data_IF_498099107032
#
_entry.id   IF_498099107032
#
_cell.length_a   1.000
_cell.length_b   1.000
_cell.length_c   1.000
_cell.angle_alpha   90.00
_cell.angle_beta   90.00
_cell.angle_gamma   90.00
#
_symmetry.space_group_name_H-M   'P 1'
#
loop_
_entity.id
_entity.type
_entity.pdbx_description
1 polymer ?
#
# COMPACT_ATOMS: atom_id res chain seq x y z
N UNK A 1 8.26 20.40 23.06
CA UNK A 1 9.16 20.03 21.83
C UNK A 1 9.57 19.04 21.97
N UNK A 2 9.12 17.83 22.12
CA UNK A 2 9.60 16.71 21.26
C UNK A 2 10.04 15.79 20.00
N UNK A 3 11.23 15.56 20.21
CA UNK A 3 12.38 15.52 18.57
C UNK A 3 12.12 14.22 18.05
N UNK A 4 11.01 14.36 17.17
CA UNK A 4 10.59 13.13 15.94
C UNK A 4 11.86 12.91 14.91
N UNK A 5 12.65 11.70 15.94
CA UNK A 5 14.30 11.72 15.13
C UNK A 5 13.87 11.15 13.48
N UNK A 6 14.20 11.49 12.58
CA UNK A 6 14.73 11.28 11.31
C UNK A 6 15.67 9.97 11.76
N UNK A 7 14.87 8.63 11.35
CA UNK A 7 15.47 7.87 11.26
C UNK A 7 15.41 7.14 9.97
N UNK A 8 16.81 7.83 9.30
CA UNK A 8 16.76 7.45 7.81
C UNK A 8 17.85 6.21 7.90
N UNK A 9 16.98 5.44 6.86
CA UNK A 9 17.53 3.87 7.04
C UNK A 9 18.56 3.55 6.34
N UNK A 10 20.12 3.32 6.83
CA UNK A 10 20.75 2.93 6.14
C UNK A 10 21.59 1.36 5.46
N UNK A 11 21.03 1.42 4.28
CA UNK A 11 20.65 -0.06 3.68
C UNK A 11 22.40 -0.39 2.70
N UNK A 12 23.61 0.03 3.35
CA UNK A 12 24.79 -0.45 3.06
C UNK A 12 25.09 -1.55 3.60
N UNK A 13 24.43 -2.63 4.53
CA UNK A 13 24.97 -3.55 5.80
C UNK A 13 24.30 -5.25 5.34
N UNK A 14 23.72 -5.21 4.07
CA UNK A 14 23.12 -6.28 3.45
C UNK A 14 23.75 -7.16 2.60
N UNK A 15 25.01 -7.37 2.36
CA UNK A 15 25.56 -8.26 1.43
C UNK A 15 26.83 -8.74 2.26
N UNK A 16 26.22 -10.03 2.58
CA UNK A 16 27.61 -11.53 2.98
C UNK A 16 26.84 -12.84 2.73
N UNK A 17 27.22 -13.22 1.79
CA UNK A 17 27.37 -14.78 1.54
C UNK A 17 26.14 -15.92 1.09
N UNK A 18 26.26 -16.27 -0.21
CA UNK A 18 26.39 -17.72 -0.18
C UNK A 18 26.94 -18.30 -1.67
N UNK A 19 28.49 -18.66 -1.39
CA UNK A 19 29.55 -19.63 -2.49
C UNK A 19 29.43 -20.56 -2.05
N UNK A 20 28.34 -21.77 -2.29
CA UNK A 20 28.55 -23.07 -2.42
C UNK A 20 28.52 -23.69 -3.81
N UNK A 21 29.20 -24.45 -4.44
CA UNK A 21 29.81 -24.31 -5.39
C UNK A 21 28.47 -25.99 -5.35
N UNK A 22 28.06 -25.78 -7.03
CA UNK A 22 27.48 -27.39 -7.09
C UNK A 22 27.42 -27.55 -8.88
N UNK A 23 28.27 -29.16 -8.69
CA UNK A 23 28.27 -29.57 -9.88
C UNK A 23 27.37 -29.80 -10.95
N UNK A 24 27.38 -30.04 -12.31
CA UNK A 24 26.74 -29.72 -13.52
C UNK A 24 25.35 -30.82 -13.12
N UNK A 25 24.72 -30.72 -13.30
CA UNK A 25 23.30 -32.26 -13.69
C UNK A 25 23.06 -31.80 -15.15
N UNK A 26 22.83 -32.88 -16.08
CA UNK A 26 22.49 -32.89 -17.41
C UNK A 26 21.05 -32.75 -17.83
N UNK A 27 21.01 -31.53 -18.42
CA UNK A 27 19.33 -30.82 -18.72
C UNK A 27 19.28 -31.67 -19.86
N UNK A 28 17.93 -32.12 -19.64
CA UNK A 28 16.74 -32.79 -20.73
C UNK A 28 16.02 -31.28 -21.01
N UNK A 29 15.27 -30.98 -22.57
CA UNK A 29 14.96 -29.60 -22.58
C UNK A 29 13.25 -30.00 -21.65
N UNK A 30 12.73 -29.40 -20.81
CA UNK A 30 11.69 -29.55 -20.37
C UNK A 30 10.83 -28.55 -21.35
N UNK A 31 10.24 -28.75 -21.65
CA UNK A 31 8.47 -28.19 -22.55
C UNK A 31 8.39 -27.16 -21.78
N UNK A 32 8.78 -25.72 -22.36
CA UNK A 32 8.09 -24.74 -21.45
C UNK A 32 6.83 -24.30 -21.55
N UNK A 33 6.03 -24.73 -20.49
CA UNK A 33 4.40 -24.06 -20.45
C UNK A 33 4.07 -22.88 -20.96
N UNK A 34 2.96 -22.63 -21.51
CA UNK A 34 2.98 -20.73 -22.10
C UNK A 34 2.94 -20.24 -20.61
N UNK A 35 3.56 -19.34 -21.32
CA UNK A 35 3.95 -18.04 -20.04
C UNK A 35 2.50 -17.70 -19.57
N UNK A 36 2.14 -17.71 -18.45
CA UNK A 36 0.44 -16.97 -18.26
C UNK A 36 0.55 -15.67 -18.42
N UNK A 37 0.04 -14.70 -19.15
CA UNK A 37 -0.17 -13.39 -19.56
C UNK A 37 0.01 -12.82 -18.19
N UNK A 38 0.91 -11.31 -18.79
CA UNK A 38 1.51 -10.79 -17.41
C UNK A 38 -0.10 -10.53 -16.72
N UNK A 39 -0.12 -10.70 -14.83
CA UNK A 39 -1.39 -9.91 -14.44
C UNK A 39 -1.39 -8.60 -14.74
N UNK A 40 -2.36 -7.77 -14.64
CA UNK A 40 -2.15 -6.42 -15.08
C UNK A 40 -2.42 -5.78 -13.69
N UNK A 41 -1.49 -4.79 -13.90
CA UNK A 41 -0.26 -4.12 -12.82
C UNK A 41 -1.75 -3.30 -12.05
N UNK A 42 -1.32 -2.63 -10.42
CA UNK A 42 -1.72 -2.31 -9.82
C UNK A 42 -2.99 -0.89 -10.69
N UNK A 43 -4.05 -1.09 -10.07
CA UNK A 43 -4.73 -0.15 -10.97
C UNK A 43 -4.54 1.21 -10.48
N UNK A 44 -4.01 2.10 -11.63
CA UNK A 44 -4.09 3.88 -11.48
C UNK A 44 -5.14 4.19 -11.42
N UNK A 45 -5.94 4.23 -12.29
CA UNK A 45 -7.32 5.04 -12.94
C UNK A 45 -8.50 3.74 -12.85
N UNK A 46 -9.78 4.36 -11.87
CA UNK A 46 -10.87 3.54 -12.10
C UNK A 46 -11.95 4.32 -11.91
N UNK A 47 -13.41 4.27 -12.89
CA UNK A 47 -14.30 5.18 -12.53
C UNK A 47 -14.86 4.87 -11.35
N UNK A 48 -15.72 5.75 -10.70
CA UNK A 48 -16.74 6.14 -9.55
C UNK A 48 -18.24 5.86 -10.02
N UNK A 49 -18.62 5.01 -10.39
CA UNK A 49 -19.89 4.71 -10.75
C UNK A 49 -20.96 4.72 -9.97
N UNK A 50 -20.21 4.42 -8.73
CA UNK A 50 -21.37 4.52 -7.31
C UNK A 50 -20.66 5.75 -6.10
N UNK A 51 -21.43 4.66 -4.70
CA UNK A 51 -20.29 5.83 -4.00
C UNK A 51 -18.72 5.14 -3.75
N UNK A 52 -18.54 5.81 -3.13
CA UNK A 52 -16.76 5.99 -2.63
C UNK A 52 -16.51 5.97 -1.31
N UNK A 53 -16.06 5.22 -0.46
CA UNK A 53 -16.05 5.00 0.68
C UNK A 53 -14.23 5.17 0.85
N UNK A 54 -13.79 5.87 1.67
CA UNK A 54 -12.49 5.80 1.66
C UNK A 54 -12.37 5.26 3.34
N UNK A 55 -11.47 4.56 3.64
CA UNK A 55 -10.54 3.76 4.99
C UNK A 55 -8.99 4.14 5.08
N UNK A 56 -9.04 4.74 6.12
CA UNK A 56 -7.53 5.07 6.46
C UNK A 56 -6.70 3.93 7.06
N UNK A 57 -5.79 4.22 8.27
CA UNK A 57 -4.95 3.73 8.97
C UNK A 57 -5.82 2.56 9.70
N UNK A 58 -6.16 1.27 10.13
CA UNK A 58 -6.28 0.29 10.42
C UNK A 58 -5.62 -0.46 11.27
N UNK A 59 -4.10 -0.94 11.28
CA UNK A 59 -3.07 -1.28 11.52
C UNK A 59 -3.51 -2.23 12.85
N UNK A 60 -4.12 -3.60 12.08
CA UNK A 60 -4.75 -4.79 12.95
C UNK A 60 -5.74 -4.65 13.82
N UNK A 61 -6.54 -3.43 13.74
CA UNK A 61 -7.74 -3.50 14.14
C UNK A 61 -8.74 -4.07 13.44
N UNK A 62 -8.96 -5.27 13.25
CA UNK A 62 -10.10 -5.84 12.31
C UNK A 62 -11.16 -5.57 12.71
N UNK A 63 -11.71 -5.52 14.71
CA UNK A 63 -12.65 -5.28 15.09
C UNK A 63 -13.17 -3.61 14.21
N UNK A 64 -12.21 -2.89 14.47
CA UNK A 64 -12.61 -1.49 14.15
C UNK A 64 -13.06 -1.37 12.65
N UNK A 65 -12.53 -2.62 11.88
CA UNK A 65 -12.08 -1.71 10.37
C UNK A 65 -13.72 -2.85 10.58
N UNK A 66 -14.66 -3.80 10.94
CA UNK A 66 -15.60 -4.53 10.45
C UNK A 66 -16.64 -3.01 10.87
N UNK A 67 -16.41 -2.56 12.03
CA UNK A 67 -17.38 -1.57 12.50
C UNK A 67 -17.96 -0.54 11.71
N UNK A 68 -16.37 0.05 10.89
CA UNK A 68 -16.43 0.81 9.85
C UNK A 68 -17.04 0.47 8.57
N UNK A 69 -17.00 -0.39 8.06
CA UNK A 69 -17.52 -1.40 6.93
C UNK A 69 -19.03 -1.22 7.21
N UNK A 70 -19.30 -2.00 8.38
CA UNK A 70 -20.58 -1.91 8.59
C UNK A 70 -21.75 -0.80 8.94
N UNK A 71 -20.98 0.05 9.47
CA UNK A 71 -21.97 1.57 9.55
C UNK A 71 -21.41 2.47 8.31
N UNK A 72 -20.49 2.47 7.42
CA UNK A 72 -20.98 2.44 6.11
C UNK A 72 -22.23 2.11 5.02
N UNK A 73 -22.34 0.56 5.65
CA UNK A 73 -23.31 -0.04 4.66
C UNK A 73 -22.33 -0.54 3.45
N UNK A 74 -21.61 -1.15 3.85
CA UNK A 74 -20.93 -1.82 2.62
C UNK A 74 -20.74 -3.55 2.75
N UNK A 75 -20.93 -3.74 4.36
CA UNK A 75 -20.56 -5.03 4.74
C UNK A 75 -21.56 -5.69 6.08
N UNK A 76 -21.92 -6.89 5.48
CA UNK A 76 -22.72 -7.39 6.57
C UNK A 76 -22.05 -8.66 7.06
N UNK A 77 -22.15 -9.17 8.42
CA UNK A 77 -21.51 -10.34 8.52
C UNK A 77 -22.19 -11.68 8.75
N UNK A 78 -24.01 -11.20 7.94
CA UNK A 78 -24.36 -12.58 7.30
C UNK A 78 -24.47 -12.87 6.24
N UNK A 79 -24.00 -11.94 5.15
CA UNK A 79 -24.31 -11.58 3.78
C UNK A 79 -22.78 -11.59 2.84
N UNK A 80 -21.94 -10.95 3.74
CA UNK A 80 -20.61 -10.37 3.23
C UNK A 80 -20.93 -8.87 3.18
N UNK A 81 -20.35 -9.08 1.14
CA UNK A 81 -20.48 -7.46 0.67
C UNK A 81 -22.04 -7.37 0.63
N UNK A 82 -22.44 -6.29 0.87
CA UNK A 82 -23.50 -5.13 0.92
C UNK A 82 -23.38 -3.98 0.24
N UNK A 83 -22.68 -3.52 -0.45
CA UNK A 83 -22.62 -2.14 -0.71
C UNK A 83 -22.84 -1.99 -2.12
N UNK A 84 -23.38 -3.06 -3.14
CA UNK A 84 -23.85 -2.59 -4.52
C UNK A 84 -22.51 -2.41 -5.31
N UNK A 85 -22.47 -1.31 -6.18
CA UNK A 85 -21.32 -0.72 -7.21
C UNK A 85 -20.73 0.28 -5.85
N UNK A 86 -20.52 0.34 -4.85
CA UNK A 86 -19.34 1.40 -4.02
C UNK A 86 -17.79 0.78 -4.91
N UNK A 87 -17.05 1.63 -4.23
CA UNK A 87 -16.25 1.78 -4.07
C UNK A 87 -15.08 1.93 -2.79
N UNK A 88 -14.79 0.80 -2.44
CA UNK A 88 -13.90 0.96 -1.01
C UNK A 88 -12.41 1.24 -1.47
N UNK A 89 -12.37 2.43 -0.84
CA UNK A 89 -10.78 2.74 -0.90
C UNK A 89 -9.95 2.18 0.55
N UNK A 90 -9.28 1.58 0.83
CA UNK A 90 -8.63 1.39 1.82
C UNK A 90 -6.85 2.20 1.85
N UNK A 91 -6.82 3.01 2.33
CA UNK A 91 -5.62 3.78 2.41
C UNK A 91 -4.25 3.26 2.89
N UNK A 92 -3.90 2.04 3.24
CA UNK A 92 -2.66 1.50 3.64
C UNK A 92 -2.64 1.26 5.08
N UNK A 93 -1.44 0.66 5.51
CA UNK A 93 -1.35 0.86 6.92
C UNK A 93 -2.76 -0.13 7.64
N UNK A 94 -2.48 -1.39 6.81
CA UNK A 94 -3.67 -2.38 7.17
C UNK A 94 -2.55 -3.26 8.23
N UNK A 95 -1.46 -3.18 8.51
CA UNK A 95 -0.24 -3.80 9.01
C UNK A 95 -0.16 -3.37 10.32
N UNK A 96 0.84 -3.94 11.58
CA UNK A 96 1.25 -3.93 12.13
C UNK A 96 0.56 -2.99 13.32
N UNK A 97 1.07 -2.50 14.21
CA UNK A 97 0.62 -2.15 15.98
C UNK A 97 -0.50 -3.02 16.27
N UNK A 98 -1.44 -3.52 15.64
CA UNK A 98 -2.56 -3.84 16.40
C UNK A 98 -2.31 -5.37 16.49
N UNK A 99 -3.19 -6.55 16.72
CA UNK A 99 -3.23 -8.23 17.37
C UNK A 99 -3.91 -8.61 16.15
N UNK A 100 -4.85 -8.20 15.44
CA UNK A 100 -5.68 -8.57 14.08
C UNK A 100 -5.46 -8.77 13.05
N UNK A 101 -4.35 -8.67 12.00
CA UNK A 101 -3.83 -8.46 11.02
C UNK A 101 -4.34 -9.49 10.12
N UNK A 102 -4.03 -10.73 10.26
CA UNK A 102 -4.35 -11.76 9.69
C UNK A 102 -5.75 -11.80 9.27
N UNK A 103 -6.38 -11.24 10.24
CA UNK A 103 -8.21 -11.06 10.33
C UNK A 103 -8.51 -10.12 9.32
N UNK A 104 -7.83 -8.99 9.74
CA UNK A 104 -7.91 -8.06 8.65
C UNK A 104 -7.39 -8.33 7.32
N UNK A 105 -6.83 -8.86 6.49
CA UNK A 105 -6.45 -9.55 5.50
C UNK A 105 -6.91 -10.55 5.00
N UNK A 106 -7.70 -11.25 5.88
CA UNK A 106 -8.57 -12.64 5.48
C UNK A 106 -9.81 -11.08 4.63
N UNK A 107 -10.34 -10.51 5.72
CA UNK A 107 -11.59 -9.64 5.46
C UNK A 107 -11.63 -8.73 4.40
N UNK A 108 -10.04 -7.96 3.61
CA UNK A 108 -9.88 -7.53 2.56
C UNK A 108 -9.97 -8.50 1.61
N UNK A 109 -9.27 -9.90 1.50
CA UNK A 109 -9.48 -10.52 0.13
C UNK A 109 -11.09 -10.93 -0.15
N UNK A 110 -11.70 -11.45 0.77
CA UNK A 110 -13.14 -11.93 0.93
C UNK A 110 -13.72 -10.85 0.24
N UNK A 111 -13.85 -9.21 0.79
CA UNK A 111 -14.63 -8.09 0.34
C UNK A 111 -14.14 -8.41 -0.93
N UNK A 112 -12.97 -8.12 -1.66
CA UNK A 112 -12.26 -7.86 -3.28
C UNK A 112 -12.72 -9.35 -3.93
N UNK A 113 -13.22 -10.39 -3.49
CA UNK A 113 -14.02 -11.36 -4.14
C UNK A 113 -15.21 -10.59 -4.40
N UNK A 114 -16.26 -10.28 -2.89
CA UNK A 114 -17.21 -10.34 -3.17
C UNK A 114 -17.89 -8.96 -3.64
N UNK A 115 -17.20 -7.90 -3.60
CA UNK A 115 -17.70 -6.75 -4.09
C UNK A 115 -17.81 -6.67 -5.84
N UNK A 116 -16.99 -7.30 -6.52
CA UNK A 116 -16.96 -7.67 -7.94
C UNK A 116 -18.00 -8.34 -8.40
N UNK A 117 -18.86 -8.71 -7.46
CA UNK A 117 -19.93 -9.94 -7.87
C UNK A 117 -21.46 -9.06 -7.99
N UNK A 118 -21.62 -7.87 -6.61
CA UNK A 118 -22.41 -6.83 -7.38
C UNK A 118 -21.77 -5.61 -7.78
N UNK A 119 -21.03 -5.91 -8.66
CA UNK A 119 -20.50 -4.74 -9.34
C UNK A 119 -19.61 -3.21 -8.82
N UNK A 120 -19.42 -3.99 -7.36
CA UNK A 120 -18.17 -3.07 -6.21
C UNK A 120 -17.13 -3.04 -6.68
N UNK A 121 -15.93 -2.48 -6.17
CA UNK A 121 -15.14 -3.00 -6.40
C UNK A 121 -14.00 -2.33 -4.66
N UNK A 122 -12.85 -2.87 -4.55
CA UNK A 122 -12.07 -2.92 -3.49
C UNK A 122 -10.78 -2.68 -4.17
N UNK A 123 -9.80 -1.10 -3.78
CA UNK A 123 -9.04 -1.30 -3.99
C UNK A 123 -8.40 -0.84 -2.28
N UNK A 124 -7.10 -1.07 -2.34
CA UNK A 124 -6.12 -1.28 -0.88
C UNK A 124 -5.01 -0.61 -1.49
N UNK A 125 -4.43 0.26 -1.54
CA UNK A 125 -3.04 1.14 -1.31
C UNK A 125 -2.12 0.29 -0.35
N UNK A 126 -0.92 0.77 -0.77
CA UNK A 126 -0.01 0.40 0.09
C UNK A 126 0.48 1.79 1.02
N UNK A 127 0.64 1.28 2.51
CA UNK A 127 1.07 2.41 3.83
C UNK A 127 2.99 1.77 3.58
N UNK A 128 3.28 2.88 4.00
CA UNK A 128 4.67 2.25 4.60
C UNK A 128 4.86 1.51 6.07
N UNK A 129 3.67 0.91 5.94
CA UNK A 129 3.79 -0.37 6.85
C UNK A 129 3.83 -1.55 6.22
N UNK A 130 3.25 -2.17 5.31
CA UNK A 130 3.10 -2.89 4.16
C UNK A 130 4.79 -2.75 3.37
N UNK A 131 5.05 -1.95 2.84
CA UNK A 131 6.62 -1.74 2.84
C UNK A 131 7.34 -2.02 3.37
N UNK A 132 7.45 -2.03 4.52
CA UNK A 132 8.43 -2.32 6.11
C UNK A 132 8.33 -3.71 6.07
N UNK A 133 7.37 -3.94 5.85
CA UNK A 133 7.41 -5.71 6.49
C UNK A 133 8.18 -6.16 5.25
N UNK A 134 7.77 -6.05 3.56
CA UNK A 134 8.58 -5.95 2.44
C UNK A 134 9.88 -6.13 2.46
N UNK A 135 10.54 -5.03 3.69
CA UNK A 135 11.95 -5.10 3.65
C UNK A 135 12.42 -5.63 4.73
N UNK A 136 11.68 -6.16 5.27
CA UNK A 136 11.81 -6.73 6.71
C UNK A 136 12.31 -6.04 8.21
N UNK A 137 11.56 -4.87 7.79
CA UNK A 137 11.43 -4.20 9.29
C UNK A 137 9.87 -4.49 9.94
N UNK A 138 10.29 -5.12 11.07
CA UNK A 138 8.69 -5.99 11.46
C UNK A 138 8.54 -5.33 12.73
N UNK A 139 9.56 -4.77 13.24
CA UNK A 139 9.96 -4.47 14.84
C UNK A 139 7.82 -3.44 15.34
N UNK A 140 7.53 -3.32 14.61
CA UNK A 140 6.01 -2.58 14.69
C UNK A 140 4.99 -3.30 14.71
N UNK A 141 5.28 -4.81 14.27
CA UNK A 141 3.63 -5.99 14.74
C UNK A 141 4.09 -6.10 16.38
N UNK A 142 2.67 -6.56 16.45
CA UNK A 142 2.21 -6.30 18.01
C UNK A 142 3.17 -8.26 18.24
N UNK A 143 3.40 -8.26 19.18
CA UNK A 143 3.41 -9.64 19.78
C UNK A 143 2.85 -10.98 19.15
N UNK A 144 1.03 -10.40 19.65
CA UNK A 144 0.17 -11.60 19.26
C UNK A 144 0.20 -11.60 17.80
N UNK A 145 0.27 -10.31 16.75
CA UNK A 145 0.26 -10.66 15.62
C UNK A 145 1.45 -11.30 15.13
N UNK A 146 3.12 -10.85 15.61
CA UNK A 146 4.13 -11.85 15.09
C UNK A 146 3.59 -13.08 15.28
N UNK A 147 2.91 -13.75 16.69
CA UNK A 147 2.95 -14.75 16.91
C UNK A 147 2.07 -15.95 15.67
N UNK A 148 1.89 -14.65 14.95
CA UNK A 148 -0.02 -15.55 14.23
C UNK A 148 0.31 -15.87 13.12
N UNK A 149 2.03 -15.53 12.27
CA UNK A 149 2.39 -16.17 11.48
C UNK A 149 3.15 -16.91 11.39
N UNK A 150 3.31 -17.99 10.60
CA UNK A 150 4.09 -19.24 10.77
C UNK A 150 5.59 -18.86 10.45
N UNK A 151 5.92 -17.92 9.18
CA UNK A 151 6.85 -17.19 9.15
C UNK A 151 6.98 -15.93 8.58
N UNK A 152 6.68 -14.61 9.57
CA UNK A 152 6.40 -13.25 9.46
C UNK A 152 7.36 -13.08 8.22
N UNK A 153 8.68 -13.51 8.26
CA UNK A 153 9.48 -12.62 7.53
C UNK A 153 9.91 -13.30 6.09
N UNK A 154 9.95 -14.62 6.16
CA UNK A 154 9.84 -15.50 4.50
C UNK A 154 8.08 -14.90 3.57
N UNK A 155 7.14 -14.27 4.55
CA UNK A 155 6.13 -14.49 4.17
C UNK A 155 5.90 -12.85 3.76
N UNK A 156 7.02 -11.96 4.45
CA UNK A 156 6.61 -10.69 3.64
C UNK A 156 7.89 -10.06 3.04
N UNK A 157 9.15 -10.85 2.77
CA UNK A 157 9.98 -10.60 2.55
C UNK A 157 9.52 -10.29 0.74
N UNK A 158 10.46 -9.49 -0.03
CA UNK A 158 10.23 -8.66 -1.37
C UNK A 158 10.18 -10.12 -1.84
N UNK A 159 9.24 -11.00 -3.05
CA UNK A 159 9.22 -12.25 -3.38
C UNK A 159 8.58 -13.46 -2.47
N UNK A 160 8.30 -13.21 -1.43
CA UNK A 160 7.45 -13.99 -0.57
C UNK A 160 5.83 -13.55 -0.60
N UNK A 161 5.24 -14.72 -0.12
CA UNK A 161 3.45 -15.28 -0.77
C UNK A 161 2.51 -14.20 -0.20
N UNK A 162 3.05 -13.26 0.99
CA UNK A 162 2.34 -12.03 1.11
C UNK A 162 2.65 -10.36 0.42
N UNK A 163 3.99 -10.61 0.30
CA UNK A 163 5.01 -9.88 -0.30
C UNK A 163 3.74 -9.92 -2.10
N UNK A 164 3.68 -11.08 -2.68
CA UNK A 164 3.14 -10.81 -4.14
C UNK A 164 1.89 -10.72 -4.16
N UNK A 165 0.85 -11.02 -2.87
CA UNK A 165 -0.03 -10.15 -3.12
C UNK A 165 0.04 -8.76 -2.57
N UNK A 166 0.43 -8.11 -1.91
CA UNK A 166 0.75 -6.60 -2.05
C UNK A 166 1.59 -5.97 -2.95
N UNK A 167 1.74 -6.76 -3.93
CA UNK A 167 2.30 -6.29 -5.19
C UNK A 167 1.47 -6.01 -6.32
N UNK A 168 -0.13 -6.42 -5.44
CA UNK A 168 -1.10 -5.94 -6.55
C UNK A 168 -1.71 -4.45 -6.35
N UNK A 169 -0.98 -4.13 -5.07
CA UNK A 169 -1.69 -2.87 -4.42
C UNK A 169 -1.21 -2.40 -5.56
N UNK A 170 -1.50 -0.74 -5.75
CA UNK A 170 -0.99 0.48 -5.98
C UNK A 170 -0.33 1.58 -5.04
N UNK A 171 0.30 1.94 -4.92
CA UNK A 171 0.97 3.25 -4.70
C UNK A 171 -0.09 4.55 -3.88
N UNK A 172 -0.36 5.22 -5.37
CA UNK A 172 -1.28 5.76 -5.62
C UNK A 172 -2.50 5.18 -6.48
N UNK A 173 -3.86 5.59 -6.61
CA UNK A 173 -4.55 5.98 -7.34
C UNK A 173 -6.03 6.76 -8.12
N UNK A 174 -6.29 7.04 -8.87
CA UNK A 174 -7.43 7.83 -9.07
C UNK A 174 -8.84 6.97 -8.85
N UNK A 175 -9.83 7.10 -8.51
CA UNK A 175 -11.23 6.59 -8.45
C UNK A 175 -11.98 8.08 -8.50
N UNK A 176 -12.62 8.02 -10.04
CA UNK A 176 -13.50 9.47 -10.30
C UNK A 176 -12.66 10.35 -10.15
N UNK A 177 -13.23 11.59 -9.88
CA UNK A 177 -12.01 12.65 -9.33
C UNK A 177 -11.58 12.86 -8.14
N UNK A 178 -11.44 11.79 -7.69
CA UNK A 178 -10.52 11.59 -6.57
C UNK A 178 -9.03 10.97 -6.69
N UNK A 179 -8.20 11.32 -6.55
CA UNK A 179 -6.50 11.05 -5.95
C UNK A 179 -6.79 10.25 -4.69
N UNK A 180 -6.14 9.18 -4.16
CA UNK A 180 -5.96 8.63 -3.12
C UNK A 180 -4.59 8.11 -3.13
N UNK A 181 -3.43 8.43 -1.72
CA UNK A 181 -2.59 8.13 -1.34
C UNK A 181 -2.02 7.57 0.05
N UNK A 182 -1.46 6.68 0.20
CA UNK A 182 -1.64 6.58 1.72
C UNK A 182 -0.79 7.82 2.30
N UNK A 183 -0.01 8.56 2.24
CA UNK A 183 0.68 10.38 3.04
C UNK A 183 0.47 11.81 2.19
N UNK A 184 1.08 11.45 1.03
CA UNK A 184 1.36 12.34 0.55
C UNK A 184 1.30 12.27 -1.27
N UNK A 185 1.01 12.95 -2.42
CA UNK A 185 0.95 12.88 -3.73
C UNK A 185 1.62 14.45 -4.32
N UNK A 186 2.57 14.13 -4.87
CA UNK A 186 3.44 15.21 -5.51
C UNK A 186 3.49 15.79 -6.96
N UNK A 187 3.72 16.99 -7.86
CA UNK A 187 3.57 16.80 -8.97
C UNK A 187 4.75 16.32 -9.36
N UNK A 188 5.87 15.78 -9.00
CA UNK A 188 7.10 15.14 -9.60
C UNK A 188 6.28 13.90 -9.40
N UNK A 189 5.73 12.95 -8.76
CA UNK A 189 5.23 12.07 -8.71
C UNK A 189 4.40 11.73 -10.02
N UNK A 190 2.92 12.71 -9.75
CA UNK A 190 1.94 13.14 -10.89
C UNK A 190 2.29 12.87 -12.45
N UNK A 191 3.52 14.06 -12.30
CA UNK A 191 4.60 13.69 -14.31
C UNK A 191 5.17 12.53 -14.29
N UNK A 192 6.03 11.36 -13.33
CA UNK A 192 6.40 10.73 -13.67
C UNK A 192 5.55 9.46 -13.70
N UNK A 193 4.31 9.51 -13.93
CA UNK A 193 2.97 8.35 -13.76
C UNK A 193 2.63 7.52 -12.65
N UNK A 194 1.23 7.51 -12.28
CA UNK A 194 0.94 6.60 -11.44
C UNK A 194 0.79 4.77 -11.67
N UNK A 195 1.23 4.64 -13.37
CA UNK A 195 0.84 3.41 -13.11
C UNK A 195 3.04 2.87 -13.37
N UNK A 196 3.96 3.83 -13.23
CA UNK A 196 4.90 3.94 -13.23
C UNK A 196 5.18 3.90 -12.08
N UNK A 197 4.75 4.74 -10.86
CA UNK A 197 5.62 4.53 -9.77
C UNK A 197 4.71 2.99 -9.02
N UNK A 198 3.20 2.76 -10.04
CA UNK A 198 2.60 1.37 -9.03
C UNK A 198 3.14 0.27 -9.73
N UNK A 199 3.47 0.34 -10.74
CA UNK A 199 4.43 -1.17 -11.40
C UNK A 199 6.15 -1.23 -11.06
N UNK A 200 6.38 -0.46 -10.73
CA UNK A 200 7.86 -0.40 -10.14
C UNK A 200 7.46 -0.77 -8.77
N UNK A 201 6.94 -0.46 -7.92
CA UNK A 201 6.41 -0.84 -6.56
C UNK A 201 5.92 -2.53 -6.71
N UNK A 202 5.27 -2.69 -7.43
CA UNK A 202 4.86 -4.53 -7.78
C UNK A 202 5.72 -5.25 -7.72
N UNK A 203 6.75 -4.53 -9.28
CA UNK A 203 7.69 -5.49 -9.59
C UNK A 203 9.13 -5.86 -8.30
N UNK A 204 9.36 -4.98 -7.70
CA UNK A 204 10.31 -4.64 -6.39
C UNK A 204 9.06 -5.74 -5.16
N UNK A 205 8.11 -6.00 -4.83
CA UNK A 205 7.13 -6.24 -4.10
C UNK A 205 7.10 -7.93 -4.57
N UNK A 206 7.24 -8.24 -6.07
CA UNK A 206 6.75 -9.55 -6.61
C UNK A 206 8.15 -9.96 -6.40
N UNK A 207 9.11 -9.63 -6.07
CA UNK A 207 10.95 -10.23 -6.65
C UNK A 207 11.37 -9.98 -7.79
N UNK A 208 10.37 -9.67 -9.27
CA UNK A 208 10.49 -9.65 -10.62
C UNK A 208 11.49 -7.93 -10.50
N UNK A 209 11.83 -7.34 -9.48
CA UNK A 209 12.81 -6.15 -9.89
C UNK A 209 13.93 -5.86 -9.30
N UNK A 210 14.39 -4.68 -9.16
CA UNK A 210 15.51 -5.15 -8.31
C UNK A 210 16.11 -5.33 -6.56
N UNK A 211 16.93 -5.65 -6.02
CA UNK A 211 16.67 -5.83 -4.60
C UNK A 211 16.72 -4.76 -3.50
N UNK A 212 17.20 -3.93 -4.08
CA UNK A 212 16.87 -2.68 -3.45
C UNK A 212 15.58 -2.10 -3.84
N UNK A 213 15.03 -1.74 -2.54
CA UNK A 213 13.25 -1.00 -2.66
C UNK A 213 13.82 0.25 -3.68
N UNK A 214 12.63 0.66 -4.52
CA UNK A 214 12.51 2.06 -5.04
C UNK A 214 12.54 3.05 -4.26
N UNK A 215 13.42 4.34 -4.74
CA UNK A 215 13.24 5.25 -3.90
C UNK A 215 12.06 6.28 -3.72
N UNK A 216 11.12 5.70 -3.86
CA UNK A 216 9.69 6.65 -3.80
C UNK A 216 9.38 5.63 -2.71
N UNK A 217 9.42 4.26 -2.28
CA UNK A 217 9.08 3.78 -0.94
C UNK A 217 9.53 4.24 -0.11
N UNK A 218 11.20 4.68 -0.17
CA UNK A 218 12.30 4.70 0.72
C UNK A 218 13.31 6.05 0.29
N UNK A 219 12.59 7.14 0.49
CA UNK A 219 13.26 7.91 0.54
C UNK A 219 14.78 8.04 0.94
N UNK A 220 16.07 8.22 0.15
CA UNK A 220 17.34 8.64 0.79
C UNK A 220 18.01 9.76 0.29
N UNK A 221 18.96 10.59 1.55
CA UNK A 221 19.29 11.43 0.75
C UNK A 221 18.50 12.90 1.19
N UNK A 222 19.84 13.88 0.62
CA UNK A 222 19.54 15.50 0.72
C UNK A 222 18.61 15.90 0.38
N UNK A 223 18.43 15.20 -1.13
CA UNK A 223 17.38 15.32 -2.00
C UNK A 223 16.26 14.42 -2.50
N UNK A 224 15.85 14.27 -1.26
CA UNK A 224 14.74 13.26 -0.89
C UNK A 224 13.20 13.83 -1.67
N UNK A 225 12.41 13.67 -2.51
CA UNK A 225 11.28 14.14 -2.71
C UNK A 225 10.75 13.36 -1.63
N UNK A 226 9.40 14.16 -1.13
CA UNK A 226 8.24 13.97 -0.28
C UNK A 226 7.80 12.46 -1.03
N UNK A 227 8.22 11.24 0.04
CA UNK A 227 7.48 10.20 -0.35
C UNK A 227 6.32 10.33 -0.34
N UNK A 228 5.71 9.23 -1.30
CA UNK A 228 4.09 9.13 -0.96
C UNK A 228 3.60 8.39 0.11
N UNK A 229 4.26 7.70 0.60
CA UNK A 229 3.98 6.57 1.74
C UNK A 229 4.17 7.05 3.32
N UNK A 230 5.16 8.43 3.51
CA UNK A 230 5.83 9.16 4.82
C UNK A 230 5.98 10.35 4.84
N UNK A 231 5.94 11.39 3.54
CA UNK A 231 5.62 12.70 4.06
C UNK A 231 4.16 13.10 4.94
N UNK A 232 4.61 13.73 5.99
CA UNK A 232 3.40 14.58 6.88
C UNK A 232 3.43 15.72 5.95
N UNK A 233 3.91 16.46 5.34
CA UNK A 233 3.78 18.00 4.48
C UNK A 233 2.31 18.30 4.44
N UNK A 234 1.39 17.08 4.09
CA UNK A 234 0.04 17.45 4.05
C UNK A 234 -1.34 17.86 5.17
N UNK A 235 -0.23 17.31 5.94
CA UNK A 235 -1.13 16.28 7.63
C UNK A 235 -0.46 16.63 9.22
N UNK A 236 0.82 17.19 8.87
CA UNK A 236 1.16 17.74 10.06
C UNK A 236 1.52 19.21 10.07
N UNK A 237 1.71 19.85 11.09
CA UNK A 237 0.82 19.99 12.21
C UNK A 237 -0.93 18.94 12.47
N UNK A 238 -1.11 18.06 13.23
CA UNK A 238 -2.17 17.20 12.70
C UNK A 238 -3.40 18.30 13.13
N UNK A 239 -4.71 18.29 12.10
CA UNK A 239 -6.04 18.81 12.48
C UNK A 239 -5.34 20.35 12.16
N UNK A 240 -4.16 20.64 11.52
CA UNK A 240 -3.96 22.23 10.80
C UNK A 240 -3.99 22.25 9.45
N UNK A 241 -4.08 23.38 8.66
CA UNK A 241 -3.67 24.04 7.02
C UNK A 241 -2.23 23.13 6.69
N UNK A 242 -2.10 22.63 5.87
CA UNK A 242 -0.50 22.66 5.28
C UNK A 242 -0.19 23.73 4.63
N UNK A 243 1.44 23.85 4.97
CA UNK A 243 2.41 24.80 4.12
C UNK A 243 1.68 25.49 2.91
N UNK A 244 1.71 26.76 2.46
CA UNK A 244 0.82 26.85 0.90
C UNK A 244 1.69 26.52 0.00
N UNK A 245 3.30 26.08 0.20
CA UNK A 245 4.20 25.49 -0.86
C UNK A 245 3.52 24.15 -1.22
N UNK A 246 3.40 23.32 0.05
CA UNK A 246 2.82 22.31 -0.20
C UNK A 246 1.23 22.36 -0.94
N UNK A 247 0.80 22.78 -0.72
CA UNK A 247 -0.76 22.88 -1.05
C UNK A 247 -0.90 23.28 -2.49
N UNK A 248 0.67 24.51 -3.15
CA UNK A 248 0.56 24.45 -4.52
C UNK A 248 1.17 23.09 -4.78
N UNK A 249 1.87 22.64 -4.74
CA UNK A 249 2.76 21.37 -5.53
C UNK A 249 1.56 20.47 -5.86
N UNK A 250 0.50 19.94 -4.72
CA UNK A 250 -0.65 19.11 -4.51
C UNK A 250 -1.71 19.67 -5.51
N UNK A 251 -2.25 21.05 -5.43
CA UNK A 251 -3.20 21.80 -6.61
C UNK A 251 -2.26 21.43 -7.79
N UNK A 252 -0.82 21.37 -8.42
CA UNK A 252 -0.26 20.98 -9.60
C UNK A 252 -0.22 19.32 -10.14
N UNK A 253 -0.22 18.73 -9.20
CA UNK A 253 -0.13 17.53 -9.13
C UNK A 253 -1.72 16.99 -9.39
N UNK A 254 -2.93 17.19 -8.59
CA UNK A 254 -4.38 16.59 -9.24
C UNK A 254 -4.53 17.41 -10.70
N UNK A 255 -4.50 18.56 -11.15
CA UNK A 255 -4.40 19.62 -11.81
C UNK A 255 -3.76 18.34 -13.10
N UNK A 256 -2.35 17.98 -12.79
CA UNK A 256 -1.73 16.60 -13.91
C UNK A 256 -2.75 15.43 -14.02
N UNK A 257 -3.22 15.10 -12.98
CA UNK A 257 -3.97 13.80 -12.79
C UNK A 257 -5.67 14.05 -13.17
N UNK A 258 -5.91 15.20 -13.27
CA UNK A 258 -7.67 15.30 -13.92
C UNK A 258 -8.45 15.07 -12.57
N UNK A 259 -7.70 15.37 -11.66
CA UNK A 259 -8.27 14.90 -9.89
C UNK A 259 -8.35 16.55 -9.55
N UNK A 260 -9.76 16.33 -8.84
CA UNK A 260 -9.83 17.62 -8.10
C UNK A 260 -9.55 17.31 -6.40
N UNK A 261 -9.20 16.36 -5.68
CA UNK A 261 -9.06 16.46 -4.45
C UNK A 261 -8.25 15.05 -4.27
N UNK A 262 -7.28 15.25 -2.99
CA UNK A 262 -6.88 13.82 -2.77
C UNK A 262 -7.40 13.47 -1.38
N UNK A 263 -7.41 12.75 -0.91
CA UNK A 263 -7.41 11.73 0.61
C UNK A 263 -6.24 10.93 0.78
N UNK A 264 -6.02 11.43 2.05
CA UNK A 264 -4.81 10.23 3.02
C UNK A 264 -4.97 9.98 4.20
N UNK A 265 -4.52 9.24 4.47
CA UNK A 265 -3.68 8.72 5.96
C UNK A 265 -2.57 9.41 6.61
N UNK A 266 -1.89 8.38 7.28
CA UNK A 266 -0.98 8.12 7.82
C UNK A 266 -0.62 9.16 9.40
N UNK A 267 -1.08 10.17 8.93
CA UNK A 267 -1.09 11.23 10.03
C UNK A 267 -2.28 10.96 11.16
N UNK A 268 -2.46 10.58 12.07
CA UNK A 268 -3.42 10.56 12.90
C UNK A 268 -4.13 12.20 12.94
N UNK A 269 -5.22 12.05 12.60
CA UNK A 269 -6.31 13.15 12.72
C UNK A 269 -7.47 12.76 13.88
N UNK A 270 -7.44 13.60 14.48
CA UNK A 270 -9.08 14.10 15.25
C UNK A 270 -10.26 13.52 14.58
N UNK A 271 -10.58 14.07 13.78
CA UNK A 271 -11.84 14.11 12.30
C UNK A 271 -11.30 14.00 11.39
N UNK A 272 -12.02 13.62 11.05
CA UNK A 272 -11.60 13.48 9.04
C UNK A 272 -12.07 15.02 8.68
N UNK A 273 -11.40 15.63 7.86
CA UNK A 273 -11.20 16.87 7.39
C UNK A 273 -11.92 17.34 5.84
#
# INVERSE_FOLDING_TARGET
>A
RRNNGRHMIDWSRRALLLSGAVAPLSMLPSAALPAAAPAAGPIAFLPAPGRVVAVGDIHGDCDAFERVLRVSGLYDRSAGWIGGNAVLVQIGDILDRGAQELECLRLLRTLKQEAPREGGTVVSLLGNHEIMNAAGITYMASPRSAAAFEDRATAFLAGGTLARELASWPVACVVGDTAFCHAALTLAQAEAGLEAGNAEASRWLSGSGPELPPAQLFPSGQLATPSPLWSRELSDPPDTEPAPAACNDLQAALKRLGAKRLVVGHTVQSRIK
#
